data_IF_500042843568
#
_entry.id   IF_500042843568
#
_cell.length_a   1.000
_cell.length_b   1.000
_cell.length_c   1.000
_cell.angle_alpha   90.00
_cell.angle_beta   90.00
_cell.angle_gamma   90.00
#
_symmetry.space_group_name_H-M   'P 1'
#
loop_
_entity.id
_entity.type
_entity.pdbx_description
1 polymer ?
#
# COMPACT_ATOMS: atom_id res chain seq x y z
N UNK A 1 -30.38 -6.92 -25.02
CA UNK A 1 -29.85 -6.85 -23.79
C UNK A 1 -28.33 -6.26 -23.81
N UNK A 2 -27.86 -5.02 -23.82
CA UNK A 2 -26.81 -4.80 -24.07
C UNK A 2 -26.59 -4.63 -22.33
N UNK A 3 -25.14 -5.41 -22.12
CA UNK A 3 -24.66 -5.42 -20.37
C UNK A 3 -23.36 -4.53 -20.78
N UNK A 4 -23.48 -2.99 -20.27
CA UNK A 4 -22.79 -1.94 -20.15
C UNK A 4 -21.75 -2.32 -19.56
N UNK A 5 -20.35 -3.00 -19.59
CA UNK A 5 -19.31 -2.37 -18.46
C UNK A 5 -18.84 -1.31 -18.30
N UNK A 6 -19.33 -0.77 -16.97
CA UNK A 6 -19.41 0.47 -16.60
C UNK A 6 -17.62 0.47 -16.32
N UNK A 7 -17.18 0.92 -16.65
CA UNK A 7 -15.25 1.25 -15.91
C UNK A 7 -15.33 2.32 -14.75
N UNK A 8 -14.72 1.81 -13.56
CA UNK A 8 -14.94 2.58 -12.41
C UNK A 8 -14.60 4.16 -12.93
N UNK A 9 -15.61 5.19 -12.34
CA UNK A 9 -15.61 6.90 -12.46
C UNK A 9 -14.98 6.73 -10.74
N UNK A 10 -13.26 7.40 -11.22
CA UNK A 10 -12.46 8.44 -10.44
C UNK A 10 -12.92 9.97 -10.42
N UNK A 11 -13.82 10.64 -10.14
CA UNK A 11 -13.03 11.95 -10.08
C UNK A 11 -12.64 12.84 -9.23
N UNK A 12 -11.52 12.27 -10.06
CA UNK A 12 -10.48 14.11 -9.45
C UNK A 12 -11.25 14.82 -9.35
N UNK A 13 -11.70 15.63 -8.21
CA UNK A 13 -11.91 17.16 -8.61
C UNK A 13 -11.11 18.03 -8.76
N UNK A 14 -10.93 18.28 -10.59
CA UNK A 14 -10.58 19.66 -10.91
C UNK A 14 -11.53 20.60 -10.18
N UNK A 15 -11.53 21.57 -9.58
CA UNK A 15 -11.37 22.66 -8.82
C UNK A 15 -13.00 23.09 -9.24
N UNK A 16 -13.81 23.23 -7.95
CA UNK A 16 -14.97 23.09 -7.91
C UNK A 16 -16.31 22.14 -7.37
N UNK A 17 -15.90 21.26 -6.10
CA UNK A 17 -16.85 20.74 -4.92
C UNK A 17 -16.95 20.43 -4.69
N UNK A 18 -15.93 20.04 -3.45
CA UNK A 18 -15.98 18.91 -1.87
C UNK A 18 -15.60 20.09 -1.14
N UNK A 19 -16.18 19.86 0.38
CA UNK A 19 -16.20 19.89 1.75
C UNK A 19 -15.27 21.64 1.55
N UNK A 20 -15.60 22.41 1.88
CA UNK A 20 -14.86 23.47 1.99
C UNK A 20 -13.83 23.49 3.00
N UNK A 21 -12.76 23.17 3.28
CA UNK A 21 -11.38 23.54 3.26
C UNK A 21 -10.99 24.69 1.90
N UNK A 22 -10.17 25.93 2.96
CA UNK A 22 -9.42 26.72 1.92
C UNK A 22 -8.23 26.38 1.35
N UNK A 23 -7.39 24.94 2.19
CA UNK A 23 -6.39 25.04 2.20
C UNK A 23 -6.21 23.65 0.48
N UNK A 24 -5.04 23.92 0.06
CA UNK A 24 -4.18 23.52 -0.96
C UNK A 24 -3.97 21.77 -0.67
N UNK A 25 -4.58 21.02 -1.63
CA UNK A 25 -4.23 19.60 -1.58
C UNK A 25 -2.76 19.63 -1.47
N UNK A 26 -2.45 18.55 -0.44
CA UNK A 26 -0.87 18.15 0.18
C UNK A 26 -0.80 17.24 1.14
N UNK A 27 0.40 16.95 0.92
CA UNK A 27 0.49 15.42 1.91
C UNK A 27 0.52 15.89 3.73
N UNK A 28 -0.07 15.32 4.61
CA UNK A 28 0.05 15.94 5.96
C UNK A 28 0.11 14.15 6.26
N UNK A 29 1.00 14.24 8.06
CA UNK A 29 1.37 13.03 8.82
C UNK A 29 -0.19 12.91 9.22
N UNK A 30 -0.25 11.06 9.14
CA UNK A 30 -1.35 10.19 10.39
C UNK A 30 -0.50 10.25 10.98
N UNK A 31 0.09 9.30 11.51
CA UNK A 31 0.92 8.58 12.39
C UNK A 31 2.96 9.37 12.69
N UNK A 32 2.37 10.07 13.83
CA UNK A 32 4.09 10.11 14.22
C UNK A 32 4.89 10.06 15.07
N UNK A 33 6.17 9.68 15.52
CA UNK A 33 6.67 9.24 16.34
C UNK A 33 7.92 9.73 16.86
N UNK A 34 6.93 10.45 17.62
CA UNK A 34 7.76 11.58 18.84
C UNK A 34 7.95 10.89 20.16
N UNK A 35 9.40 11.08 20.54
CA UNK A 35 9.72 10.43 22.37
C UNK A 35 9.28 8.97 22.64
N UNK A 36 9.74 8.63 21.20
CA UNK A 36 9.32 6.69 21.83
C UNK A 36 8.42 6.50 21.22
N UNK A 37 6.93 7.11 21.03
CA UNK A 37 5.57 6.95 21.08
C UNK A 37 5.29 7.41 19.54
N UNK A 38 4.17 6.28 19.41
CA UNK A 38 3.35 6.47 18.05
C UNK A 38 2.16 7.44 18.38
N UNK A 39 2.31 8.77 17.52
CA UNK A 39 0.96 9.69 18.06
C UNK A 39 0.13 10.36 16.69
N UNK A 40 -0.81 9.86 16.87
CA UNK A 40 -1.94 10.73 15.32
C UNK A 40 -1.99 12.24 15.29
N UNK A 41 -1.79 12.37 13.60
CA UNK A 41 -1.91 13.58 13.86
C UNK A 41 -2.83 14.05 14.21
N UNK A 42 -3.62 15.11 14.69
CA UNK A 42 -4.35 15.56 14.64
C UNK A 42 -5.93 16.46 13.82
N UNK A 43 -4.82 17.04 12.91
CA UNK A 43 -5.57 17.71 10.98
C UNK A 43 -5.96 16.79 10.61
N UNK A 44 -5.23 15.36 10.60
CA UNK A 44 -5.72 14.03 9.67
C UNK A 44 -6.80 13.49 10.14
N UNK A 45 -7.01 13.42 11.86
CA UNK A 45 -8.39 13.27 12.32
C UNK A 45 -9.29 14.12 12.11
N UNK A 46 -9.30 15.29 11.91
CA UNK A 46 -10.14 16.27 11.70
C UNK A 46 -10.73 16.23 10.33
N UNK A 47 -9.69 16.15 9.42
CA UNK A 47 -10.16 15.75 7.73
C UNK A 47 -11.00 14.51 8.16
N UNK A 48 -10.55 13.54 8.81
CA UNK A 48 -11.18 12.00 8.30
C UNK A 48 -12.30 12.42 8.86
N UNK A 49 -12.93 13.09 10.40
CA UNK A 49 -14.21 12.94 11.07
C UNK A 49 -15.12 13.66 10.15
N UNK A 50 -14.58 14.36 9.07
CA UNK A 50 -15.42 15.22 8.06
C UNK A 50 -15.84 14.25 7.36
N UNK A 51 -15.94 12.94 6.82
CA UNK A 51 -16.36 12.68 6.13
C UNK A 51 -17.73 11.92 6.57
N UNK A 52 -18.51 11.28 5.91
CA UNK A 52 -19.64 10.86 5.76
C UNK A 52 -19.48 9.68 5.57
N UNK A 53 -19.27 9.63 4.34
CA UNK A 53 -19.15 7.91 3.40
C UNK A 53 -18.26 6.70 3.80
N UNK A 54 -18.52 5.73 3.61
CA UNK A 54 -17.92 4.68 3.83
C UNK A 54 -16.24 5.35 3.46
N UNK A 55 -15.19 4.89 3.68
CA UNK A 55 -13.80 5.03 3.54
C UNK A 55 -12.76 4.21 3.54
N UNK A 56 -12.82 3.65 2.11
CA UNK A 56 -11.92 3.10 1.87
C UNK A 56 -10.05 3.07 2.35
N UNK A 57 -9.08 2.30 2.30
CA UNK A 57 -8.38 2.84 2.67
C UNK A 57 -7.18 2.13 1.79
N UNK A 58 -6.17 2.77 0.97
CA UNK A 58 -5.53 2.11 0.14
C UNK A 58 -3.46 2.62 0.62
N UNK A 59 -2.91 1.97 1.82
CA UNK A 59 -1.97 2.06 1.86
C UNK A 59 -0.37 1.59 1.04
N UNK A 60 0.31 2.05 0.70
CA UNK A 60 1.52 1.64 0.21
C UNK A 60 2.77 0.88 1.42
N UNK A 61 3.38 0.22 1.26
CA UNK A 61 4.73 0.00 2.25
C UNK A 61 5.82 -0.94 1.38
N UNK A 62 6.92 -0.93 2.03
CA UNK A 62 8.31 -1.28 1.26
C UNK A 62 9.62 -0.92 2.04
N UNK A 63 10.28 -1.16 1.40
CA UNK A 63 11.83 -0.45 1.40
C UNK A 63 12.06 0.34 1.01
N UNK A 64 12.60 1.67 1.84
CA UNK A 64 13.61 2.40 1.50
C UNK A 64 13.92 2.74 0.36
N UNK A 65 13.88 3.59 -0.54
CA UNK A 65 14.08 4.12 -1.68
C UNK A 65 13.19 3.28 -3.28
N UNK A 66 12.11 2.50 -2.74
CA UNK A 66 11.80 2.10 -3.85
C UNK A 66 10.70 2.32 -5.00
N UNK A 67 10.79 3.63 -4.44
CA UNK A 67 9.55 4.64 -5.74
C UNK A 67 8.69 4.67 -5.23
N UNK A 68 8.50 4.53 -3.89
CA UNK A 68 6.28 4.47 -3.11
C UNK A 68 5.70 5.61 -3.47
N UNK A 69 6.14 6.54 -3.24
CA UNK A 69 5.62 8.14 -2.83
C UNK A 69 5.34 8.22 -4.64
N UNK A 70 6.60 8.45 -5.43
CA UNK A 70 6.45 8.11 -6.57
C UNK A 70 5.34 7.43 -7.03
N UNK A 71 5.24 6.04 -7.29
CA UNK A 71 4.13 5.24 -7.58
C UNK A 71 2.66 5.63 -7.13
N UNK A 72 2.51 6.19 -6.38
CA UNK A 72 1.27 6.88 -5.56
C UNK A 72 1.28 8.02 -6.22
N UNK A 73 2.05 9.08 -6.52
CA UNK A 73 1.35 10.14 -7.18
C UNK A 73 1.45 9.80 -8.77
N UNK A 74 1.66 9.02 -9.63
CA UNK A 74 1.18 8.20 -10.58
C UNK A 74 -0.41 7.85 -10.81
N UNK A 75 -0.30 6.94 -9.66
CA UNK A 75 -1.79 6.32 -9.43
C UNK A 75 -3.26 7.94 -9.54
N UNK A 76 -2.21 8.80 -8.72
CA UNK A 76 -3.73 10.35 -8.17
C UNK A 76 -3.31 10.71 -9.98
N UNK A 77 -2.48 10.73 -10.80
CA UNK A 77 -2.13 11.54 -11.70
C UNK A 77 -1.84 13.24 -11.44
N UNK A 78 -0.53 12.54 -10.44
CA UNK A 78 -0.22 14.21 -9.71
C UNK A 78 1.43 13.97 -10.13
N UNK A 79 1.86 15.05 -10.34
CA UNK A 79 3.47 15.63 -10.13
C UNK A 79 3.46 16.15 -8.78
N UNK A 80 2.92 16.59 -7.90
CA UNK A 80 2.93 17.82 -6.95
C UNK A 80 1.98 17.24 -5.78
N UNK A 81 1.97 15.20 -5.60
CA UNK A 81 1.22 14.58 -4.79
C UNK A 81 2.35 14.65 -3.17
N UNK A 82 2.31 13.45 -3.04
CA UNK A 82 3.34 12.95 -1.89
C UNK A 82 4.69 13.26 -2.36
N UNK A 83 5.49 14.29 -1.32
CA UNK A 83 6.94 14.32 -1.30
C UNK A 83 8.11 13.30 -1.93
N UNK A 84 8.75 13.79 -3.13
CA UNK A 84 9.75 12.54 -3.43
C UNK A 84 11.10 13.14 -3.15
N UNK A 85 12.30 13.20 -2.42
CA UNK A 85 13.29 13.71 -2.48
C UNK A 85 14.52 12.74 -3.40
N UNK A 86 15.60 13.43 -3.76
CA UNK A 86 16.51 12.32 -3.71
C UNK A 86 17.44 11.97 -2.87
N UNK A 87 17.54 12.11 -2.05
CA UNK A 87 18.72 12.06 -0.99
C UNK A 87 19.14 11.35 -0.49
N UNK A 88 19.85 10.55 0.51
CA UNK A 88 19.87 9.34 1.47
C UNK A 88 19.15 9.42 2.81
N UNK A 89 18.30 10.74 2.80
CA UNK A 89 17.68 10.43 3.82
C UNK A 89 16.62 10.25 4.14
N UNK A 90 15.35 9.50 4.79
CA UNK A 90 14.20 9.19 4.82
C UNK A 90 13.11 10.63 4.67
N UNK A 91 12.54 10.62 3.52
CA UNK A 91 11.64 11.65 3.42
C UNK A 91 10.37 12.00 4.35
N UNK A 92 9.82 10.60 4.19
CA UNK A 92 8.56 10.33 4.79
C UNK A 92 9.12 9.30 6.22
N UNK A 93 8.74 10.12 7.61
CA UNK A 93 8.52 9.39 8.71
C UNK A 93 7.26 8.85 8.84
N UNK A 94 6.87 7.78 9.31
CA UNK A 94 5.71 7.24 9.90
C UNK A 94 4.90 7.13 9.16
N UNK A 95 3.58 7.52 9.20
CA UNK A 95 2.33 7.28 8.32
C UNK A 95 1.92 9.12 7.74
N UNK A 96 1.95 9.00 6.04
CA UNK A 96 1.34 10.05 5.58
C UNK A 96 0.27 9.99 4.54
N UNK A 97 -0.64 10.50 4.87
CA UNK A 97 -1.91 10.83 3.98
C UNK A 97 -2.41 12.15 2.88
N UNK A 98 -2.89 11.94 1.70
CA UNK A 98 -2.71 12.70 0.85
C UNK A 98 -4.14 13.64 1.62
N UNK A 99 -4.52 14.86 2.00
CA UNK A 99 -5.25 16.08 2.38
C UNK A 99 -6.57 15.98 1.42
N UNK A 100 -7.03 15.57 0.58
CA UNK A 100 -8.03 15.28 -0.33
C UNK A 100 -8.17 13.90 0.08
N UNK A 101 -9.28 13.44 0.40
CA UNK A 101 -9.88 11.92 -0.21
C UNK A 101 -10.58 11.97 -1.34
N UNK A 102 -10.40 11.08 -2.40
CA UNK A 102 -10.82 10.91 -3.34
C UNK A 102 -12.72 10.09 -3.25
N UNK A 103 -13.52 10.43 -4.44
CA UNK A 103 -14.45 10.05 -4.32
C UNK A 103 -14.27 8.74 -5.42
N UNK A 104 -14.54 7.75 -5.10
CA UNK A 104 -14.51 6.57 -5.78
C UNK A 104 -15.71 5.65 -5.79
N UNK A 105 -16.45 4.95 -7.33
CA UNK A 105 -17.29 4.21 -7.45
C UNK A 105 -16.89 3.10 -7.81
N UNK A 106 -17.31 1.78 -7.78
CA UNK A 106 -17.32 0.68 -9.02
C UNK A 106 -18.06 -0.31 -8.82
N UNK A 107 -18.01 -1.41 -9.15
CA UNK A 107 -19.33 -2.60 -9.67
C UNK A 107 -19.65 -2.99 -8.35
N UNK A 108 -19.07 -3.04 -7.30
CA UNK A 108 -19.49 -3.71 -6.03
C UNK A 108 -19.84 -2.07 -4.98
N UNK A 109 -19.54 -0.85 -5.34
CA UNK A 109 -20.11 -0.14 -3.99
C UNK A 109 -19.73 0.93 -4.88
N UNK A 110 -21.30 1.69 -4.70
CA UNK A 110 -20.95 3.19 -5.27
C UNK A 110 -21.14 4.41 -5.20
N UNK A 111 -21.17 4.35 -3.86
CA UNK A 111 -20.25 5.72 -3.53
C UNK A 111 -18.86 5.54 -2.17
N UNK A 112 -18.30 5.78 -2.65
CA UNK A 112 -16.99 5.76 -1.17
C UNK A 112 -16.04 6.67 -0.97
N UNK A 113 -15.04 7.11 -0.15
CA UNK A 113 -13.77 7.90 -0.30
C UNK A 113 -13.19 6.82 -0.04
N UNK A 114 -11.79 7.58 -1.18
CA UNK A 114 -10.41 6.60 -0.59
C UNK A 114 -9.65 8.06 0.15
N UNK A 115 -9.01 7.05 1.06
CA UNK A 115 -7.87 7.63 1.72
C UNK A 115 -6.62 7.08 1.14
N UNK A 116 -5.56 7.70 0.89
CA UNK A 116 -4.25 7.13 0.04
C UNK A 116 -3.51 7.13 1.84
N UNK A 117 -2.96 6.30 1.77
CA UNK A 117 -1.62 6.19 2.75
C UNK A 117 0.11 5.97 1.89
N UNK A 118 0.90 6.75 2.75
CA UNK A 118 2.17 6.76 2.09
C UNK A 118 3.05 6.61 3.27
N UNK A 119 3.50 5.18 3.61
CA UNK A 119 4.47 4.68 4.83
C UNK A 119 6.07 5.41 4.56
N UNK A 120 6.82 5.27 5.45
CA UNK A 120 8.10 5.38 5.79
C UNK A 120 8.35 3.90 4.81
N UNK A 121 9.71 4.24 4.36
CA UNK A 121 10.79 2.56 3.96
C UNK A 121 11.24 2.25 5.21
N UNK A 122 11.24 0.99 5.08
CA UNK A 122 11.72 0.03 5.83
C UNK A 122 13.38 -0.11 5.51
N UNK A 123 14.04 -0.60 6.25
CA UNK A 123 15.24 -0.19 6.01
C UNK A 123 16.72 0.79 5.89
N UNK A 124 15.84 1.70 6.60
CA UNK A 124 16.82 3.22 6.13
C UNK A 124 17.85 3.24 7.71
N UNK A 125 19.08 3.64 7.05
CA UNK A 125 19.98 3.84 7.78
C UNK A 125 19.79 4.62 9.09
N UNK A 126 18.95 5.00 9.59
CA UNK A 126 18.57 5.62 10.67
C UNK A 126 17.11 5.19 11.71
N UNK A 127 17.02 4.36 11.32
CA UNK A 127 15.27 3.20 11.46
C UNK A 127 15.94 2.57 12.66
N UNK A 128 15.35 2.20 13.37
CA UNK A 128 15.32 0.78 14.46
C UNK A 128 14.48 0.11 13.75
N UNK A 129 15.03 -1.40 13.44
CA UNK A 129 13.70 -2.69 13.34
C UNK A 129 12.64 -2.95 13.51
N UNK A 130 12.36 -3.10 15.21
CA UNK A 130 11.17 -2.19 15.97
C UNK A 130 10.02 -1.82 15.20
N UNK A 131 11.16 -0.18 15.11
CA UNK A 131 9.63 1.07 14.66
C UNK A 131 9.35 0.76 13.26
N UNK A 132 10.44 0.65 11.47
CA UNK A 132 9.89 -0.11 11.20
C UNK A 132 8.93 -1.33 10.88
N UNK A 133 8.78 -2.22 11.48
CA UNK A 133 7.82 -3.29 11.80
C UNK A 133 6.95 -2.96 11.98
N UNK A 134 6.31 -1.90 13.26
CA UNK A 134 5.73 -1.55 13.90
C UNK A 134 4.91 -0.54 12.78
N UNK A 135 5.50 0.72 11.78
CA UNK A 135 5.20 1.27 10.60
C UNK A 135 4.40 0.10 9.99
N UNK A 136 5.36 -0.54 9.34
CA UNK A 136 4.24 -1.43 8.63
C UNK A 136 2.76 -2.36 9.10
N UNK A 137 2.95 -2.72 10.31
CA UNK A 137 1.82 -3.30 10.91
C UNK A 137 0.72 -2.42 10.62
N UNK A 138 0.79 -1.26 11.38
CA UNK A 138 0.19 0.05 11.69
C UNK A 138 -0.34 -0.07 9.76
N UNK A 139 0.08 0.19 8.89
CA UNK A 139 -0.38 0.75 7.33
C UNK A 139 -1.04 -0.50 7.12
N UNK A 140 -0.41 -1.77 7.20
CA UNK A 140 -1.28 -2.99 7.08
C UNK A 140 -2.42 -3.22 7.69
N UNK A 141 -2.77 -2.99 8.95
CA UNK A 141 -3.94 -3.11 9.61
C UNK A 141 -4.79 -1.54 9.20
N UNK A 142 -4.30 -0.66 8.81
CA UNK A 142 -5.25 0.85 8.32
C UNK A 142 -6.01 -0.27 6.89
N UNK A 143 -5.12 -0.86 6.11
CA UNK A 143 -5.50 -0.37 5.00
C UNK A 143 -6.87 -1.32 4.53
N UNK A 144 -7.84 -1.02 3.49
CA UNK A 144 -8.77 -2.14 3.06
C UNK A 144 -7.96 -2.69 1.90
N UNK A 145 -7.36 -1.75 0.98
CA UNK A 145 -6.26 -2.21 0.04
C UNK A 145 -4.74 -2.56 0.19
N UNK A 146 -3.89 -3.22 0.37
CA UNK A 146 -2.42 -3.25 0.98
C UNK A 146 -1.42 -3.16 -0.16
N UNK A 147 -0.57 -2.42 -1.11
CA UNK A 147 0.34 -2.43 -1.75
C UNK A 147 2.10 -2.84 -1.28
N UNK A 148 2.23 -3.50 -1.15
CA UNK A 148 3.56 -4.46 -1.08
C UNK A 148 4.46 -3.96 -2.09
N UNK A 149 5.55 -3.02 -2.10
CA UNK A 149 6.34 -2.87 -2.95
C UNK A 149 7.68 -2.83 -2.58
N UNK A 150 8.44 -3.76 -3.78
CA UNK A 150 9.65 -4.04 -4.09
C UNK A 150 10.04 -3.74 -5.20
N UNK A 151 11.40 -4.07 -5.36
CA UNK A 151 12.50 -3.69 -6.62
C UNK A 151 12.78 -5.12 -6.77
N UNK A 152 13.29 -5.42 -8.12
CA UNK A 152 13.92 -6.42 -9.26
C UNK A 152 12.88 -7.86 -8.96
N UNK A 153 13.31 -8.98 -7.82
CA UNK A 153 12.38 -10.04 -7.97
C UNK A 153 12.02 -9.77 -6.41
N UNK A 154 11.15 -11.02 -6.41
CA UNK A 154 10.41 -11.60 -5.24
C UNK A 154 11.48 -12.45 -4.66
N UNK A 155 12.11 -12.12 -3.97
CA UNK A 155 12.99 -12.86 -2.84
C UNK A 155 12.78 -13.22 -1.18
N UNK A 156 13.98 -14.26 -0.91
CA UNK A 156 13.32 -14.84 0.43
C UNK A 156 13.43 -13.74 1.47
N UNK A 157 14.20 -12.51 1.71
CA UNK A 157 14.19 -11.13 2.18
C UNK A 157 13.11 -10.45 2.32
N UNK A 158 12.30 -10.48 1.09
CA UNK A 158 10.93 -9.62 1.09
C UNK A 158 10.14 -10.55 1.47
N UNK A 159 10.19 -12.12 1.40
CA UNK A 159 9.21 -12.87 1.94
C UNK A 159 9.12 -12.68 3.47
N UNK A 160 10.25 -12.98 3.90
CA UNK A 160 10.81 -12.70 5.36
C UNK A 160 10.27 -11.86 6.60
N UNK A 161 10.94 -10.62 5.56
CA UNK A 161 10.15 -8.80 5.84
C UNK A 161 8.80 -9.21 6.45
N UNK A 162 8.38 -9.51 4.99
CA UNK A 162 6.43 -9.19 5.26
C UNK A 162 5.84 -10.43 6.19
N UNK A 163 6.71 -11.74 6.22
CA UNK A 163 6.19 -12.42 7.27
C UNK A 163 6.36 -11.90 8.75
N UNK A 164 7.32 -11.55 8.99
CA UNK A 164 7.30 -10.60 10.30
C UNK A 164 6.32 -9.82 10.67
N UNK A 165 5.84 -8.76 9.43
CA UNK A 165 5.18 -7.79 9.72
C UNK A 165 3.62 -8.41 10.24
N UNK A 166 3.55 -9.63 9.50
CA UNK A 166 2.36 -10.34 9.45
C UNK A 166 1.64 -11.21 10.59
N UNK A 167 2.68 -11.34 11.05
CA UNK A 167 2.83 -11.99 12.58
C UNK A 167 2.50 -11.32 13.50
N UNK A 168 3.58 -9.88 13.49
CA UNK A 168 3.31 -8.47 14.42
C UNK A 168 1.91 -7.88 14.02
N UNK A 169 1.03 -8.18 13.36
CA UNK A 169 0.06 -7.64 12.70
C UNK A 169 -0.85 -8.62 13.47
N UNK A 170 -1.05 -9.85 13.16
CA UNK A 170 -1.80 -10.98 13.89
C UNK A 170 -1.88 -10.87 15.57
N UNK A 171 -0.55 -10.83 16.33
CA UNK A 171 -0.03 -10.11 17.69
C UNK A 171 -1.23 -9.19 18.31
N UNK A 172 -1.15 -7.77 17.53
CA UNK A 172 -2.03 -6.52 17.52
C UNK A 172 -3.33 -6.91 17.72
N UNK A 173 -3.74 -7.43 16.59
CA UNK A 173 -5.17 -8.10 16.33
C UNK A 173 -5.93 -9.01 16.97
N UNK A 174 -5.22 -10.27 17.83
CA UNK A 174 -5.37 -10.59 19.02
C UNK A 174 -5.64 -10.46 20.25
N UNK A 175 -4.75 -9.49 20.81
CA UNK A 175 -5.47 -8.39 21.36
C UNK A 175 -6.11 -7.65 21.43
N UNK A 176 -7.17 -6.84 20.49
CA UNK A 176 -8.29 -6.15 19.87
C UNK A 176 -9.42 -6.87 19.56
N UNK A 177 -9.05 -8.61 20.15
CA UNK A 177 -10.58 -9.54 20.28
C UNK A 177 -11.00 -9.50 18.70
N UNK A 178 -10.67 -9.05 17.72
CA UNK A 178 -11.46 -8.81 16.68
C UNK A 178 -10.73 -10.35 15.95
N UNK A 179 -12.07 -10.36 15.38
CA UNK A 179 -12.16 -12.24 13.60
C UNK A 179 -10.40 -11.90 13.17
N UNK A 180 -9.54 -12.53 13.21
CA UNK A 180 -7.93 -12.81 12.90
C UNK A 180 -7.75 -12.14 11.07
N UNK A 181 -9.01 -13.27 10.54
CA UNK A 181 -9.21 -13.21 8.74
C UNK A 181 -9.82 -12.43 8.63
N UNK A 182 -10.73 -11.37 9.22
CA UNK A 182 -11.96 -10.76 8.36
C UNK A 182 -11.65 -9.40 8.57
N UNK A 183 -10.05 -8.81 9.05
CA UNK A 183 -9.36 -7.72 8.89
C UNK A 183 -7.98 -7.52 7.99
N UNK A 184 -7.53 -8.74 7.01
CA UNK A 184 -6.73 -8.49 6.39
C UNK A 184 -7.23 -7.95 5.13
N UNK A 185 -6.00 -6.63 4.67
CA UNK A 185 -6.95 -5.80 3.37
C UNK A 185 -6.39 -6.98 2.17
N UNK A 186 -6.98 -7.11 0.72
CA UNK A 186 -6.49 -7.17 -0.15
C UNK A 186 -5.78 -6.97 0.24
N UNK A 187 -4.02 -8.22 -0.81
CA UNK A 187 -2.87 -7.65 -0.92
C UNK A 187 -3.02 -7.72 -2.36
N UNK A 188 -1.74 -6.21 -2.92
CA UNK A 188 -0.87 -6.50 -4.00
C UNK A 188 0.49 -6.24 -3.80
N UNK A 189 1.45 -7.59 -4.66
CA UNK A 189 2.53 -7.13 -4.46
C UNK A 189 3.34 -6.33 -6.05
N UNK A 190 3.41 -5.45 -5.44
CA UNK A 190 4.24 -4.59 -6.84
C UNK A 190 5.54 -4.59 -6.57
N UNK A 191 5.95 -5.43 -7.78
CA UNK A 191 7.07 -5.73 -7.83
C UNK A 191 7.87 -4.91 -9.20
N UNK A 192 8.88 -3.86 -9.06
CA UNK A 192 9.33 -2.49 -9.45
C UNK A 192 10.54 -3.00 -10.29
N UNK A 193 10.97 -2.19 -11.15
CA UNK A 193 12.23 -2.59 -12.71
C UNK A 193 12.44 -4.05 -12.35
N UNK A 194 11.07 -4.60 -12.68
CA UNK A 194 11.23 -5.86 -13.04
C UNK A 194 11.75 -6.41 -15.03
N UNK A 195 12.63 -7.55 -14.44
CA UNK A 195 13.78 -7.83 -15.72
C UNK A 195 13.45 -9.07 -16.28
N UNK A 196 12.82 -9.62 -15.44
CA UNK A 196 12.69 -11.60 -16.00
C UNK A 196 11.53 -11.52 -16.80
N UNK A 197 11.69 -12.26 -17.23
CA UNK A 197 10.75 -12.84 -18.16
C UNK A 197 9.78 -13.72 -17.76
N UNK A 198 8.74 -13.97 -17.75
CA UNK A 198 7.82 -14.54 -17.02
C UNK A 198 7.17 -15.87 -17.76
N UNK A 199 8.16 -16.34 -18.22
CA UNK A 199 8.23 -18.08 -18.78
C UNK A 199 8.51 -18.82 -18.04
N UNK A 200 7.68 -20.09 -17.65
CA UNK A 200 8.15 -21.03 -16.62
C UNK A 200 7.97 -22.19 -17.58
N UNK A 201 8.88 -23.18 -18.06
CA UNK A 201 9.01 -24.31 -19.47
C UNK A 201 8.49 -23.54 -20.62
N UNK A 202 8.54 -22.81 -20.71
CA UNK A 202 8.38 -22.29 -21.88
C UNK A 202 6.63 -21.95 -22.47
N UNK A 203 5.77 -22.06 -21.03
CA UNK A 203 4.78 -21.42 -20.46
C UNK A 203 4.74 -19.98 -20.41
N UNK A 204 3.94 -19.27 -21.37
CA UNK A 204 3.96 -17.59 -20.51
C UNK A 204 2.93 -17.46 -19.04
N UNK A 205 3.67 -17.05 -17.95
CA UNK A 205 2.49 -17.21 -16.60
C UNK A 205 2.61 -15.34 -16.42
N UNK A 206 1.45 -15.30 -15.64
CA UNK A 206 0.93 -14.04 -15.20
C UNK A 206 1.46 -13.90 -13.93
N UNK A 207 1.51 -12.61 -13.59
CA UNK A 207 2.30 -11.81 -12.48
C UNK A 207 1.38 -12.55 -11.12
N UNK A 208 0.61 -12.81 -11.49
CA UNK A 208 0.14 -13.69 -10.06
C UNK A 208 0.79 -15.01 -10.11
N UNK A 209 1.06 -15.80 -11.48
CA UNK A 209 1.35 -17.23 -10.97
C UNK A 209 2.80 -17.15 -10.40
N UNK A 210 3.41 -16.11 -11.02
CA UNK A 210 5.00 -15.87 -10.32
C UNK A 210 4.76 -15.42 -8.41
N UNK A 211 4.06 -14.51 -8.39
CA UNK A 211 3.91 -14.84 -7.13
C UNK A 211 3.35 -16.20 -6.43
N UNK A 212 2.47 -16.86 -6.60
CA UNK A 212 1.75 -18.01 -6.36
C UNK A 212 3.24 -19.05 -5.86
N UNK A 213 3.83 -18.60 -7.51
CA UNK A 213 5.10 -19.45 -7.25
C UNK A 213 5.94 -19.45 -6.54
N UNK A 214 6.27 -18.45 -5.96
CA UNK A 214 6.90 -17.74 -5.01
C UNK A 214 6.46 -18.54 -3.33
N UNK A 215 5.48 -18.23 -3.43
CA UNK A 215 4.65 -18.53 -2.21
C UNK A 215 4.26 -20.22 -2.19
N UNK A 216 5.24 -20.65 -2.93
CA UNK A 216 4.77 -22.65 -3.31
C UNK A 216 5.88 -23.02 -1.75
N UNK A 217 4.93 -24.08 -1.66
CA UNK A 217 5.50 -25.42 -0.60
C UNK A 217 6.85 -26.02 -1.46
N UNK A 218 7.57 -26.34 -0.45
CA UNK A 218 8.53 -27.55 -1.36
C UNK A 218 8.25 -28.49 -0.51
N UNK A 219 8.22 -30.14 -1.43
CA UNK A 219 8.01 -31.06 -0.75
C UNK A 219 8.62 -31.99 0.34
N UNK A 220 10.21 -31.33 0.25
CA UNK A 220 11.60 -31.85 0.48
C UNK A 220 12.08 -30.76 1.58
N UNK A 221 11.72 -30.78 2.57
CA UNK A 221 12.53 -29.73 3.97
C UNK A 221 13.43 -30.36 4.19
N UNK A 222 14.57 -30.04 4.26
CA UNK A 222 16.01 -30.85 4.68
C UNK A 222 16.58 -29.86 5.60
N UNK A 223 16.12 -28.49 6.33
CA UNK A 223 16.51 -27.65 7.32
C UNK A 223 15.71 -27.29 8.03
N UNK A 224 16.18 -26.81 8.88
CA UNK A 224 14.72 -25.81 10.17
C UNK A 224 14.29 -24.36 9.79
N UNK A 225 15.40 -23.80 8.88
CA UNK A 225 14.90 -22.83 8.00
C UNK A 225 14.38 -22.58 7.20
N UNK A 226 14.46 -23.51 6.04
CA UNK A 226 13.34 -24.03 5.03
C UNK A 226 11.94 -24.13 5.39
N UNK A 227 12.10 -25.38 6.47
CA UNK A 227 10.81 -25.33 7.47
C UNK A 227 10.26 -23.72 8.05
N UNK A 228 11.39 -22.69 8.32
CA UNK A 228 10.57 -21.53 8.86
C UNK A 228 9.84 -20.67 7.76
N UNK A 229 10.54 -20.77 6.66
CA UNK A 229 10.69 -20.32 5.83
C UNK A 229 9.36 -20.45 4.56
N UNK A 230 8.84 -21.89 4.79
CA UNK A 230 7.92 -22.73 4.24
C UNK A 230 6.60 -22.31 5.24
N UNK A 231 6.45 -22.11 6.17
CA UNK A 231 5.27 -21.60 7.34
C UNK A 231 5.02 -20.10 7.21
N UNK A 232 6.18 -19.33 7.05
CA UNK A 232 6.20 -17.83 6.83
C UNK A 232 5.36 -17.89 5.26
N UNK A 233 5.85 -18.52 4.48
CA UNK A 233 5.10 -18.62 3.03
C UNK A 233 3.26 -18.78 3.08
N UNK A 234 2.89 -20.29 4.00
CA UNK A 234 1.97 -20.61 4.12
C UNK A 234 0.94 -19.67 5.27
N UNK A 235 1.80 -18.84 5.82
CA UNK A 235 0.68 -17.91 7.12
C UNK A 235 0.74 -17.01 5.99
N UNK A 236 1.41 -16.28 4.95
CA UNK A 236 1.45 -15.27 4.34
C UNK A 236 -0.04 -15.87 3.18
N UNK A 237 -0.26 -16.78 2.86
CA UNK A 237 -1.65 -17.37 1.88
C UNK A 237 -2.57 -17.25 2.99
N UNK A 238 -2.21 -17.81 4.35
CA UNK A 238 -3.72 -17.88 4.77
C UNK A 238 -4.33 -16.64 5.38
N UNK A 239 -3.43 -15.81 5.36
CA UNK A 239 -3.59 -14.36 6.25
C UNK A 239 -4.08 -13.16 4.75
N UNK A 240 -3.44 -13.53 3.64
CA UNK A 240 -3.77 -12.80 1.99
C UNK A 240 -4.42 -14.07 1.31
N UNK A 241 -5.92 -13.87 1.69
CA UNK A 241 -6.87 -14.53 0.76
C UNK A 241 -7.26 -14.17 -0.24
N UNK A 242 -7.03 -12.65 -0.21
CA UNK A 242 -7.44 -11.88 -1.60
C UNK A 242 -6.34 -11.09 -1.59
N UNK A 243 -5.49 -11.75 -2.63
CA UNK A 243 -3.89 -11.57 -3.19
C UNK A 243 -3.10 -11.82 -4.74
N UNK A 244 -2.51 -10.86 -5.06
CA UNK A 244 -2.50 -10.48 -6.35
C UNK A 244 -1.09 -9.95 -6.33
N UNK A 245 -0.82 -9.67 -8.08
CA UNK A 245 1.13 -9.18 -7.64
C UNK A 245 0.93 -8.37 -9.65
N UNK A 246 1.89 -7.55 -9.59
CA UNK A 246 2.07 -6.66 -10.82
C UNK A 246 3.45 -5.98 -11.19
N UNK A 247 3.63 -6.47 -11.98
CA UNK A 247 5.09 -6.31 -12.31
C UNK A 247 5.43 -5.18 -13.17
N UNK A 248 6.09 -4.33 -12.91
CA UNK A 248 6.40 -3.39 -13.30
C UNK A 248 7.67 -2.23 -13.86
N UNK A 249 8.00 -2.51 -15.53
CA UNK A 249 9.04 -1.86 -15.62
C UNK A 249 9.43 -0.85 -15.12
N UNK A 250 10.72 -0.34 -15.30
CA UNK A 250 11.65 0.91 -14.63
C UNK A 250 11.74 1.85 -15.66
N UNK A 251 10.64 3.04 -14.98
CA UNK A 251 10.02 4.73 -15.73
C UNK A 251 10.98 4.87 -16.96
N UNK A 252 12.26 5.47 -16.25
CA UNK A 252 13.01 5.93 -16.77
C UNK A 252 14.62 5.33 -17.34
N UNK A 253 15.23 5.32 -18.04
CA UNK A 253 16.89 4.63 -17.94
C UNK A 253 17.29 5.71 -17.79
N UNK A 254 17.82 7.06 -17.93
CA UNK A 254 18.46 7.67 -16.92
C UNK A 254 18.59 7.55 -15.55
N UNK A 255 19.28 7.50 -14.74
CA UNK A 255 19.79 7.27 -13.31
C UNK A 255 19.23 8.78 -13.21
N UNK A 256 19.82 10.38 -13.56
CA UNK A 256 19.78 11.42 -13.17
C UNK A 256 18.24 11.91 -12.90
N UNK A 257 17.28 11.53 -13.83
CA UNK A 257 16.36 12.00 -14.57
C UNK A 257 15.54 11.07 -13.07
N UNK A 258 15.97 9.77 -13.12
CA UNK A 258 15.07 9.10 -11.95
C UNK A 258 15.09 10.05 -10.43
N UNK A 259 16.71 9.75 -10.17
CA UNK A 259 16.97 10.87 -8.70
C UNK A 259 16.16 11.79 -9.10
N UNK A 260 15.70 12.39 -10.03
CA UNK A 260 14.30 14.20 -10.09
C UNK A 260 13.45 13.09 -10.31
N UNK A 261 13.12 12.41 -9.82
CA UNK A 261 11.27 12.08 -10.72
C UNK A 261 10.41 12.75 -10.28
N UNK A 262 10.39 13.31 -9.21
CA UNK A 262 9.52 14.23 -8.90
C UNK A 262 9.15 16.13 -10.27
N UNK A 263 10.22 16.08 -10.56
CA UNK A 263 10.31 17.36 -12.29
C UNK A 263 10.73 16.39 -13.40
N UNK A 264 10.69 14.89 -13.10
CA UNK A 264 10.27 14.63 -14.93
C UNK A 264 9.17 15.00 -15.43
N UNK A 265 9.47 15.24 -16.41
CA UNK A 265 8.14 15.17 -17.94
C UNK A 265 7.89 14.01 -17.87
N UNK A 266 6.79 13.93 -17.84
CA UNK A 266 5.53 13.12 -18.77
C UNK A 266 5.66 11.65 -20.22
N UNK A 267 6.74 13.24 -20.83
CA UNK A 267 7.45 12.37 -22.24
C UNK A 267 8.77 12.00 -22.11
N UNK A 268 9.33 12.41 -20.99
CA UNK A 268 10.33 11.55 -20.65
C UNK A 268 10.05 9.79 -20.14
N UNK A 269 9.23 9.46 -19.61
CA UNK A 269 8.35 8.47 -19.21
C UNK A 269 8.40 7.62 -19.88
N UNK A 270 8.72 6.03 -19.89
CA UNK A 270 8.44 5.07 -20.81
C UNK A 270 7.11 5.03 -21.09
N UNK A 271 6.68 5.05 -22.78
CA UNK A 271 5.32 4.58 -22.39
C UNK A 271 5.04 3.04 -22.28
N UNK A 272 5.64 2.13 -22.04
CA UNK A 272 5.35 0.95 -21.76
C UNK A 272 4.91 0.99 -20.33
N UNK A 273 5.89 1.87 -19.00
CA UNK A 273 5.12 2.23 -18.38
C UNK A 273 3.97 2.84 -17.96
N UNK A 274 3.53 3.72 -18.34
CA UNK A 274 2.75 4.75 -18.76
C UNK A 274 1.27 3.65 -18.62
N UNK A 275 1.51 2.87 -19.78
CA UNK A 275 0.20 1.77 -20.05
C UNK A 275 -0.12 0.82 -18.82
N UNK A 276 1.18 0.17 -18.06
CA UNK A 276 1.16 -0.57 -17.03
C UNK A 276 0.58 0.44 -15.94
N UNK A 277 0.65 1.96 -15.50
CA UNK A 277 0.38 2.70 -14.36
C UNK A 277 -1.27 2.53 -14.79
N UNK A 278 -1.89 2.62 -15.98
CA UNK A 278 -3.35 2.54 -16.52
C UNK A 278 -3.80 0.92 -16.28
N UNK A 279 -3.25 0.08 -15.92
CA UNK A 279 -4.05 -1.60 -15.60
C UNK A 279 -3.45 -1.30 -14.09
N UNK A 280 -2.67 -0.70 -13.16
CA UNK A 280 -2.20 -1.17 -12.53
C UNK A 280 -3.48 0.13 -11.52
N UNK A 281 -3.76 1.02 -11.81
CA UNK A 281 -5.23 2.19 -11.66
C UNK A 281 -6.63 1.21 -11.39
N UNK A 282 -6.60 0.71 -13.12
CA UNK A 282 -7.53 0.26 -13.09
C UNK A 282 -7.65 -1.51 -12.02
N UNK A 283 -6.81 -2.13 -11.95
CA UNK A 283 -6.21 -3.45 -11.01
C UNK A 283 -7.22 -3.17 -9.78
N UNK A 284 -6.46 -1.57 -8.81
CA UNK A 284 -6.69 -1.54 -7.91
C UNK A 284 -8.32 -0.88 -7.76
N UNK A 285 -8.69 0.49 -8.41
CA UNK A 285 -9.72 1.07 -8.38
C UNK A 285 -11.28 0.13 -8.42
N UNK A 286 -10.93 -0.93 -9.32
CA UNK A 286 -12.12 -2.36 -9.80
C UNK A 286 -12.07 -3.09 -7.94
N UNK A 287 -11.01 -3.59 -7.60
CA UNK A 287 -10.98 -4.44 -6.29
C UNK A 287 -11.21 -3.46 -5.26
N UNK A 288 -10.63 -2.44 -4.78
CA UNK A 288 -10.73 -1.67 -3.61
C UNK A 288 -12.19 -1.44 -2.90
N UNK A 289 -12.12 -2.23 -1.89
CA UNK A 289 -13.14 -1.84 -0.90
C UNK A 289 -13.27 -0.83 0.22
N UNK A 290 -14.84 -0.53 0.85
CA UNK A 290 -14.96 0.36 2.02
C UNK A 290 -14.22 -0.95 3.07
N UNK A 291 -13.41 -0.32 4.18
CA UNK A 291 -13.08 -0.86 5.30
C UNK A 291 -13.83 -0.85 6.28
N UNK A 292 -14.05 -2.61 6.41
CA UNK A 292 -15.19 -3.11 7.33
C UNK A 292 -14.44 -2.94 8.68
N UNK A 293 -14.82 -2.22 9.66
CA UNK A 293 -14.41 -2.44 11.21
C UNK A 293 -14.77 -3.56 11.99
N UNK A 294 -14.77 -4.33 12.83
CA UNK A 294 -15.56 -5.14 13.68
C UNK A 294 -16.41 -4.60 14.75
N UNK A 295 -17.38 -4.68 14.59
CA UNK A 295 -18.62 -4.02 15.64
C UNK A 295 -19.54 -2.77 14.85
N UNK A 296 -19.77 -2.62 13.66
CA UNK A 296 -20.55 -1.92 12.88
C UNK A 296 -19.59 -0.37 13.63
N UNK A 297 -18.37 0.15 13.70
CA UNK A 297 -17.91 0.82 14.06
C UNK A 297 -17.34 2.14 12.97
N UNK A 298 -18.33 3.19 13.11
CA UNK A 298 -17.85 4.57 12.22
C UNK A 298 -16.46 5.21 12.55
N UNK A 299 -15.97 5.80 11.56
CA UNK A 299 -14.70 6.25 11.01
C UNK A 299 -14.29 7.25 12.69
N UNK A 300 -15.19 7.53 13.52
CA UNK A 300 -14.51 8.16 14.33
C UNK A 300 -14.25 7.51 15.42
N UNK A 301 -15.10 6.30 15.19
CA UNK A 301 -14.62 5.15 15.99
C UNK A 301 -13.40 4.24 16.13
N UNK A 302 -12.62 4.55 14.62
CA UNK A 302 -11.57 4.44 13.98
C UNK A 302 -10.22 4.83 14.41
N UNK A 303 -10.56 6.10 14.28
CA UNK A 303 -9.97 6.66 15.75
C UNK A 303 -9.43 6.24 16.95
N UNK A 304 -10.29 5.61 17.58
CA UNK A 304 -10.36 4.32 18.77
C UNK A 304 -9.59 4.02 18.56
N UNK A 305 -9.91 2.68 17.59
CA UNK A 305 -9.28 1.78 16.91
C UNK A 305 -7.53 2.43 16.79
N UNK A 306 -7.47 2.86 16.06
CA UNK A 306 -6.34 4.04 15.61
C UNK A 306 -5.51 4.05 16.65
N UNK A 307 -6.10 4.68 18.04
CA UNK A 307 -5.67 5.15 19.37
C UNK A 307 -5.14 3.91 20.03
N UNK A 308 -5.89 2.88 19.89
CA UNK A 308 -5.54 1.54 20.57
C UNK A 308 -4.49 1.00 19.94
N UNK A 309 -4.32 0.86 18.62
CA UNK A 309 -3.36 -0.24 17.92
C UNK A 309 -2.38 0.77 18.42
N UNK A 310 -2.12 1.89 18.20
CA UNK A 310 -1.13 2.90 18.83
C UNK A 310 -0.66 3.05 20.01
N UNK A 311 -1.26 2.66 21.10
CA UNK A 311 -1.11 2.97 22.50
C UNK A 311 -0.47 1.13 22.61
N UNK A 312 -0.06 0.43 21.53
CA UNK A 312 -0.55 -0.72 22.25
C UNK A 312 1.14 -0.69 21.90
N UNK A 313 1.83 -1.44 23.45
CA UNK A 313 3.62 -1.49 23.60
C UNK A 313 4.62 -1.84 22.43
#
# INVERSE_FOLDING_TARGET
MESGSGSPSITTMNHHSSLSTHEKPQQIPLINYVDGKFQIDKKSVEIISKIKEPIAVLSIAGVYRSGKSFLLNQILDRNDGFSISPTVMPCTKGLWIWSVPLKVSNKNHSDFRLLIVDSEGIGSFCANETYDTQIFALALLLSSFFIYNSVGSIDDNAITRLGLVTELSKYIKSKLRSDVNSLFPSFLWVVRDFTLDLNVEGRKITSKEYLENALAVEDRIVSETERAKQQIKNSLKQYFIDRDCFTLLRPIHDERKLQNASKVDINDIRFEFRQQIEILKDKIFNNIKPKEFPGKCSMEECSSVFAKIIAMP
#
